data_IF_655256095545
#
_entry.id   IF_655256095545
#
_cell.length_a   1.000
_cell.length_b   1.000
_cell.length_c   1.000
_cell.angle_alpha   90.00
_cell.angle_beta   90.00
_cell.angle_gamma   90.00
#
_symmetry.space_group_name_H-M   'P 1'
#
loop_
_entity.id
_entity.type
_entity.pdbx_description
1 polymer ?
#
# COMPACT_ATOMS: atom_id res chain seq x y z
N UNK A 1 -15.92 7.16 -36.46
CA UNK A 1 -16.35 6.98 -34.92
C UNK A 1 -15.34 5.83 -34.38
N UNK A 2 -15.61 4.73 -35.76
CA UNK A 2 -14.66 3.27 -35.01
C UNK A 2 -12.90 3.71 -35.47
N UNK A 3 -12.88 3.61 -36.19
CA UNK A 3 -11.23 5.04 -36.48
C UNK A 3 -10.29 5.42 -35.34
N UNK A 4 -11.76 6.58 -34.77
CA UNK A 4 -11.40 6.82 -33.59
C UNK A 4 -11.07 6.52 -32.36
N UNK A 5 -11.86 5.62 -32.24
CA UNK A 5 -11.56 4.80 -30.79
C UNK A 5 -10.77 3.61 -31.53
N UNK A 6 -10.33 3.49 -32.37
CA UNK A 6 -9.36 1.92 -32.34
C UNK A 6 -8.29 2.56 -32.29
N UNK A 7 -7.91 3.91 -32.73
CA UNK A 7 -6.55 4.85 -32.79
C UNK A 7 -6.13 5.30 -30.98
N UNK A 8 -7.26 5.70 -30.36
CA UNK A 8 -7.33 6.22 -28.83
C UNK A 8 -7.27 4.97 -27.93
N UNK A 9 -7.15 3.23 -28.12
CA UNK A 9 -7.88 2.34 -27.69
C UNK A 9 -7.26 2.32 -25.97
N UNK A 10 -5.99 2.51 -26.45
CA UNK A 10 -5.08 2.70 -25.08
C UNK A 10 -5.89 3.65 -23.55
N UNK A 11 -5.95 5.01 -24.40
CA UNK A 11 -6.57 5.54 -23.13
C UNK A 11 -7.87 5.51 -23.08
N UNK A 12 -8.12 4.96 -23.71
CA UNK A 12 -10.31 4.61 -23.39
C UNK A 12 -9.88 3.52 -22.52
N UNK A 13 -9.02 2.49 -22.57
CA UNK A 13 -9.17 1.31 -21.68
C UNK A 13 -8.92 1.81 -20.33
N UNK A 14 -7.95 2.79 -20.24
CA UNK A 14 -7.38 3.29 -19.25
C UNK A 14 -8.24 4.08 -18.11
N UNK A 15 -9.11 4.92 -18.92
CA UNK A 15 -10.29 5.55 -18.17
C UNK A 15 -11.30 4.41 -17.92
N UNK A 16 -11.42 3.57 -18.58
CA UNK A 16 -12.41 2.40 -18.42
C UNK A 16 -12.32 1.50 -17.03
N UNK A 17 -11.08 1.18 -17.03
CA UNK A 17 -10.44 0.61 -16.18
C UNK A 17 -10.77 1.35 -14.53
N UNK A 18 -10.28 2.67 -14.83
CA UNK A 18 -10.76 3.57 -13.75
C UNK A 18 -12.07 3.63 -13.19
N UNK A 19 -13.28 3.79 -14.49
CA UNK A 19 -14.88 3.53 -13.78
C UNK A 19 -14.66 2.17 -13.50
N UNK A 20 -14.32 1.22 -13.58
CA UNK A 20 -14.74 -0.09 -13.18
C UNK A 20 -14.14 -0.34 -11.52
N UNK A 21 -12.98 0.51 -11.44
CA UNK A 21 -12.40 0.66 -10.22
C UNK A 21 -13.16 1.48 -9.08
N UNK A 22 -14.47 2.31 -9.69
CA UNK A 22 -14.86 3.10 -8.53
C UNK A 22 -16.29 2.99 -8.50
N UNK A 23 -16.91 1.43 -9.11
CA UNK A 23 -17.94 0.65 -8.93
C UNK A 23 -17.63 0.24 -7.68
N UNK A 24 -16.61 -0.22 -7.23
CA UNK A 24 -16.20 -0.94 -5.73
C UNK A 24 -16.08 -2.66 -5.91
N UNK A 25 -16.13 -3.02 -7.21
CA UNK A 25 -16.27 -4.46 -7.68
C UNK A 25 -14.52 -4.92 -7.29
N UNK A 26 -13.94 -6.47 -6.82
CA UNK A 26 -13.21 -6.34 -6.51
C UNK A 26 -11.89 -6.20 -7.37
N UNK A 27 -10.98 -5.60 -7.19
CA UNK A 27 -10.00 -5.26 -8.22
C UNK A 27 -9.24 -6.26 -8.97
N UNK A 28 -9.49 -7.58 -8.80
CA UNK A 28 -8.81 -8.56 -9.72
C UNK A 28 -9.93 -8.92 -10.73
N UNK A 29 -11.35 -9.19 -10.70
CA UNK A 29 -12.40 -9.35 -11.36
C UNK A 29 -12.50 -8.05 -12.49
N UNK A 30 -12.30 -6.83 -11.64
CA UNK A 30 -12.23 -5.65 -12.41
C UNK A 30 -11.20 -5.17 -13.63
N UNK A 31 -10.15 -5.42 -13.39
CA UNK A 31 -8.78 -6.08 -14.41
C UNK A 31 -9.06 -7.02 -15.19
N UNK A 32 -9.32 -8.24 -15.01
CA UNK A 32 -9.81 -9.20 -16.01
C UNK A 32 -10.62 -8.47 -16.89
N UNK A 33 -12.20 -8.68 -16.64
CA UNK A 33 -13.26 -7.90 -16.84
C UNK A 33 -13.15 -6.59 -17.65
N UNK A 34 -12.23 -5.77 -17.97
CA UNK A 34 -11.51 -4.49 -18.17
C UNK A 34 -10.68 -4.86 -19.06
N UNK A 35 -9.60 -5.85 -19.32
CA UNK A 35 -8.83 -6.40 -20.20
C UNK A 35 -9.33 -7.83 -21.07
N UNK A 36 -10.12 -8.54 -20.82
CA UNK A 36 -10.72 -9.17 -21.65
C UNK A 36 -11.93 -8.64 -22.70
N UNK A 37 -12.79 -7.37 -22.21
CA UNK A 37 -13.50 -6.56 -22.72
C UNK A 37 -13.06 -5.80 -24.02
N UNK A 38 -12.19 -4.84 -23.59
CA UNK A 38 -10.64 -4.40 -24.28
C UNK A 38 -9.60 -5.39 -25.15
N UNK A 39 -9.97 -6.68 -24.80
CA UNK A 39 -9.43 -7.58 -25.92
C UNK A 39 -10.30 -7.66 -27.03
N UNK A 40 -11.46 -8.33 -27.29
CA UNK A 40 -12.58 -8.65 -27.75
C UNK A 40 -12.92 -7.51 -28.63
N UNK A 41 -12.66 -6.02 -27.88
CA UNK A 41 -13.09 -4.42 -28.82
C UNK A 41 -11.51 -4.20 -29.67
N UNK A 42 -10.46 -5.05 -29.50
CA UNK A 42 -9.42 -5.09 -29.82
C UNK A 42 -9.15 -5.14 -30.94
N UNK A 43 -9.39 -7.12 -30.89
CA UNK A 43 -9.68 -7.95 -32.52
C UNK A 43 -10.83 -7.46 -33.31
N UNK A 44 -12.06 -7.06 -32.59
CA UNK A 44 -12.82 -6.60 -33.86
C UNK A 44 -12.58 -4.76 -34.55
N UNK A 45 -12.07 -4.35 -33.93
CA UNK A 45 -11.54 -2.98 -34.40
C UNK A 45 -10.11 -3.37 -35.39
N UNK A 46 -9.15 -4.35 -35.07
CA UNK A 46 -7.84 -4.65 -35.65
C UNK A 46 -8.10 -4.51 -37.39
N UNK A 47 -9.15 -4.70 -37.94
CA UNK A 47 -9.12 -4.39 -39.74
C UNK A 47 -9.61 -3.38 -39.75
N UNK A 48 -9.48 -2.41 -39.02
CA UNK A 48 -9.96 -0.76 -39.39
C UNK A 48 -8.97 -0.11 -38.55
N UNK A 49 -7.88 -0.75 -37.76
CA UNK A 49 -6.72 0.52 -37.06
C UNK A 49 -5.61 0.61 -38.13
N UNK A 50 -5.17 0.34 -39.42
CA UNK A 50 -4.02 0.66 -40.75
C UNK A 50 -2.85 -0.19 -39.52
N UNK A 51 -3.25 -1.20 -38.82
CA UNK A 51 -1.64 -2.01 -38.58
C UNK A 51 -1.72 -1.57 -37.11
N UNK A 52 -2.21 -0.72 -36.38
CA UNK A 52 -2.34 -0.18 -34.94
C UNK A 52 -2.36 -1.49 -34.26
N UNK A 53 -3.18 -2.15 -34.07
CA UNK A 53 -3.89 -2.79 -33.37
C UNK A 53 -3.40 -4.31 -33.64
N UNK A 54 -2.21 -4.80 -33.07
CA UNK A 54 -2.05 -6.39 -33.67
C UNK A 54 -2.73 -7.73 -32.72
N UNK A 55 -4.05 -7.56 -32.76
CA UNK A 55 -4.83 -8.25 -31.59
C UNK A 55 -5.98 -9.63 -32.71
N UNK A 56 -5.73 -11.21 -31.73
CA UNK A 56 -6.02 -11.80 -33.33
C UNK A 56 -6.71 -12.88 -32.08
N UNK A 57 -7.81 -13.50 -32.39
CA UNK A 57 -8.99 -14.16 -31.93
C UNK A 57 -7.72 -15.80 -31.17
N UNK A 58 -6.66 -16.29 -32.01
CA UNK A 58 -5.71 -16.97 -31.28
C UNK A 58 -4.88 -16.63 -30.41
N UNK A 59 -4.42 -15.78 -30.26
CA UNK A 59 -4.35 -15.12 -29.00
C UNK A 59 -4.30 -15.66 -27.73
N UNK A 60 -5.92 -15.69 -27.89
CA UNK A 60 -6.52 -16.05 -26.05
C UNK A 60 -5.79 -17.34 -25.88
N UNK A 61 -5.33 -18.69 -26.51
CA UNK A 61 -4.76 -19.42 -26.79
C UNK A 61 -3.70 -19.82 -26.02
N UNK A 62 -2.70 -18.15 -25.60
CA UNK A 62 -1.88 -18.25 -24.88
C UNK A 62 -2.14 -17.95 -23.35
N UNK A 63 -3.41 -17.85 -22.82
CA UNK A 63 -3.97 -17.59 -21.60
C UNK A 63 -3.62 -18.28 -20.49
N UNK A 64 -3.94 -19.57 -21.03
CA UNK A 64 -3.31 -20.84 -19.99
C UNK A 64 -1.97 -20.62 -19.60
N UNK A 65 -1.15 -20.81 -20.43
CA UNK A 65 0.17 -20.48 -19.73
C UNK A 65 0.72 -19.01 -19.70
N UNK A 66 0.05 -18.36 -19.94
CA UNK A 66 0.15 -16.67 -19.20
C UNK A 66 -0.27 -16.76 -17.46
N UNK A 67 -1.35 -17.32 -17.38
CA UNK A 67 -1.99 -17.70 -15.89
C UNK A 67 -1.18 -18.91 -15.22
N UNK A 68 -0.80 -20.09 -16.21
CA UNK A 68 0.50 -20.72 -15.01
C UNK A 68 1.68 -20.30 -14.65
N UNK A 69 2.02 -19.49 -15.55
CA UNK A 69 3.27 -18.70 -15.48
C UNK A 69 3.35 -17.62 -14.43
N UNK A 70 2.45 -17.39 -14.11
CA UNK A 70 2.06 -16.40 -13.12
C UNK A 70 2.16 -17.49 -11.45
N UNK A 71 1.18 -18.44 -11.56
CA UNK A 71 1.16 -19.13 -10.27
C UNK A 71 2.54 -20.10 -9.84
N UNK A 72 3.31 -19.88 -11.11
CA UNK A 72 4.28 -20.74 -10.94
C UNK A 72 5.54 -19.81 -10.53
N UNK A 73 5.12 -18.52 -10.35
CA UNK A 73 6.32 -17.34 -9.83
C UNK A 73 7.12 -17.72 -8.38
N UNK A 74 8.06 -18.06 -8.32
CA UNK A 74 8.57 -17.86 -6.90
C UNK A 74 8.72 -17.05 -6.42
N UNK A 75 9.24 -15.21 -7.18
CA UNK A 75 8.91 -14.29 -6.42
C UNK A 75 7.43 -14.26 -5.79
N UNK A 76 6.39 -14.39 -6.65
CA UNK A 76 4.85 -14.13 -5.48
C UNK A 76 4.84 -15.38 -4.94
N UNK A 77 5.46 -16.19 -4.59
CA UNK A 77 5.27 -17.40 -3.55
C UNK A 77 5.47 -16.40 -1.91
N UNK A 78 6.39 -15.31 -2.11
CA UNK A 78 6.73 -14.42 -1.09
C UNK A 78 5.66 -14.20 -0.85
N UNK A 79 4.44 -13.61 -1.34
CA UNK A 79 3.19 -12.95 -1.16
C UNK A 79 2.28 -13.68 0.09
N UNK A 80 2.13 -15.13 0.32
CA UNK A 80 1.03 -15.78 0.64
C UNK A 80 1.91 -16.05 2.60
N UNK A 81 3.68 -15.89 2.26
CA UNK A 81 4.39 -16.31 3.71
C UNK A 81 4.60 -14.73 3.97
N UNK A 82 4.59 -13.79 3.60
CA UNK A 82 4.57 -12.64 4.62
C UNK A 82 3.28 -12.07 4.59
N UNK A 83 1.93 -12.38 4.23
CA UNK A 83 0.47 -12.67 4.56
C UNK A 83 0.49 -13.16 5.55
N UNK A 84 0.79 -14.23 5.72
CA UNK A 84 0.73 -15.29 6.95
C UNK A 84 1.39 -14.50 7.86
N UNK A 85 3.04 -14.42 7.84
CA UNK A 85 3.87 -13.80 9.30
C UNK A 85 3.03 -12.57 9.71
N UNK A 86 2.49 -11.89 8.65
CA UNK A 86 2.08 -10.27 8.72
C UNK A 86 0.58 -10.48 10.22
N UNK A 87 -0.34 -11.55 9.71
CA UNK A 87 -1.62 -12.12 10.33
C UNK A 87 -0.98 -12.17 11.72
N UNK A 88 -0.17 -13.54 11.70
CA UNK A 88 0.38 -14.20 12.90
C UNK A 88 1.19 -13.08 14.18
N UNK A 89 2.02 -12.21 13.64
CA UNK A 89 2.41 -10.88 14.34
C UNK A 89 0.92 -10.10 14.72
N UNK A 90 -0.18 -9.78 14.14
CA UNK A 90 -1.07 -8.87 14.42
C UNK A 90 -2.34 -9.94 15.48
N UNK A 91 -2.51 -11.18 15.46
CA UNK A 91 -3.03 -12.13 16.19
C UNK A 91 -2.19 -12.78 17.65
N UNK A 92 -1.21 -12.52 17.39
CA UNK A 92 -0.16 -12.66 18.84
C UNK A 92 -0.49 -11.54 19.63
N UNK A 93 -0.83 -10.22 19.58
CA UNK A 93 -0.72 -9.01 20.35
C UNK A 93 0.65 -8.58 20.56
N UNK A 94 1.46 -8.72 19.55
CA UNK A 94 3.00 -7.94 19.56
C UNK A 94 2.58 -6.27 18.96
N UNK A 95 1.60 -6.28 18.35
CA UNK A 95 1.50 -4.53 17.76
C UNK A 95 1.14 -3.61 19.15
N UNK A 96 0.15 -4.25 19.86
CA UNK A 96 -0.46 -4.22 20.81
C UNK A 96 0.87 -3.60 22.02
N UNK A 97 1.38 -4.76 22.25
CA UNK A 97 2.59 -4.82 23.43
C UNK A 97 3.63 -3.66 22.61
N UNK A 98 4.09 -3.56 21.84
CA UNK A 98 4.65 -2.96 20.91
C UNK A 98 4.39 -1.20 21.09
N UNK A 99 2.97 -1.31 20.82
CA UNK A 99 2.48 0.19 21.28
C UNK A 99 2.50 0.68 22.53
N UNK A 100 2.08 -0.22 23.93
CA UNK A 100 2.11 0.28 25.30
C UNK A 100 3.79 0.50 25.00
N UNK A 101 4.72 -0.44 24.86
CA UNK A 101 6.14 -0.17 25.48
C UNK A 101 6.43 0.82 24.60
N UNK A 102 6.55 1.21 23.22
CA UNK A 102 7.18 2.53 23.00
C UNK A 102 6.39 3.83 23.18
N UNK A 103 5.20 3.96 23.82
CA UNK A 103 4.01 4.66 24.33
C UNK A 103 4.63 5.47 25.96
N UNK A 104 4.90 4.26 26.44
CA UNK A 104 5.73 4.52 27.76
C UNK A 104 7.13 5.00 27.69
N UNK A 105 7.81 4.75 26.50
CA UNK A 105 9.47 5.04 26.19
C UNK A 105 9.39 6.52 25.96
N UNK A 106 8.32 6.56 24.96
CA UNK A 106 8.23 8.62 24.57
C UNK A 106 7.05 8.70 25.40
N UNK A 107 6.30 8.47 26.25
CA UNK A 107 5.42 8.97 27.45
C UNK A 107 5.59 10.41 28.08
N UNK A 108 6.38 10.37 28.44
CA UNK A 108 7.12 11.58 29.18
C UNK A 108 7.61 12.98 28.04
N UNK A 109 7.42 12.58 26.84
CA UNK A 109 7.90 13.48 26.05
C UNK A 109 6.59 14.39 25.39
N UNK A 110 6.72 15.48 25.28
CA UNK A 110 5.64 16.49 24.20
C UNK A 110 5.50 15.56 23.37
N UNK A 111 4.07 15.37 22.48
CA UNK A 111 4.31 14.20 20.90
C UNK A 111 3.98 12.85 21.83
N UNK A 112 5.03 12.01 22.48
CA UNK A 112 5.10 11.15 22.88
C UNK A 112 4.78 9.85 22.45
N UNK A 113 3.16 10.06 21.98
CA UNK A 113 2.52 9.05 21.13
C UNK A 113 2.43 8.90 19.53
N UNK A 114 2.54 10.14 19.60
CA UNK A 114 2.76 10.24 18.34
C UNK A 114 4.34 10.01 17.54
N UNK A 115 5.08 9.54 18.48
CA UNK A 115 6.21 9.23 18.17
C UNK A 115 6.50 7.65 17.97
N UNK A 116 5.38 7.45 19.19
CA UNK A 116 5.41 5.83 19.30
C UNK A 116 4.55 4.83 18.14
N UNK A 117 3.73 6.21 17.20
CA UNK A 117 2.80 5.85 16.11
C UNK A 117 3.50 5.55 15.08
N UNK A 118 3.97 6.26 15.27
CA UNK A 118 5.52 6.92 13.69
C UNK A 118 6.24 5.64 14.29
N UNK A 119 6.73 5.07 14.67
CA UNK A 119 8.09 4.35 14.84
C UNK A 119 7.67 2.45 15.12
N UNK A 120 5.89 2.60 15.93
CA UNK A 120 5.79 1.33 15.69
C UNK A 120 4.79 1.03 14.78
N UNK A 121 3.91 2.01 13.86
CA UNK A 121 3.99 1.87 12.59
C UNK A 121 4.74 1.50 11.28
N UNK A 122 6.05 1.88 11.37
CA UNK A 122 7.00 1.92 10.67
C UNK A 122 7.76 0.26 10.68
N UNK A 123 7.55 -0.48 12.36
CA UNK A 123 8.11 -2.00 12.27
C UNK A 123 7.14 -2.23 12.02
N UNK A 124 5.67 -2.22 12.36
CA UNK A 124 4.48 -2.88 11.50
C UNK A 124 4.78 -3.24 10.32
N UNK A 125 5.06 -1.66 9.73
CA UNK A 125 4.99 -1.64 8.24
C UNK A 125 5.63 -2.82 7.64
N UNK A 126 7.54 -2.77 7.90
CA UNK A 126 7.88 -3.88 7.44
C UNK A 126 7.45 -5.13 7.17
N UNK A 127 6.51 -5.59 8.57
CA UNK A 127 6.07 -7.09 8.15
C UNK A 127 4.27 -7.27 7.84
N UNK A 128 3.87 -6.36 7.69
CA UNK A 128 2.22 -6.13 6.99
C UNK A 128 2.30 -6.63 5.95
N UNK A 129 3.17 -5.32 5.21
CA UNK A 129 2.78 -5.00 3.82
C UNK A 129 1.66 -4.38 2.95
N UNK A 130 0.56 -3.96 4.11
CA UNK A 130 -0.50 -3.60 3.39
C UNK A 130 -1.41 -2.37 4.60
N UNK A 131 -1.52 -1.84 4.17
CA UNK A 131 -1.56 0.00 4.01
C UNK A 131 -2.75 -0.18 5.22
N UNK A 132 -4.28 -0.42 4.58
CA UNK A 132 -5.53 -0.96 5.42
C UNK A 132 -5.31 -1.60 6.66
N UNK A 133 -4.95 -2.61 7.10
CA UNK A 133 -4.98 -3.35 8.18
C UNK A 133 -3.78 -2.64 8.98
N UNK A 134 -3.06 -1.82 8.73
CA UNK A 134 -1.81 -1.13 9.28
C UNK A 134 -2.85 -0.10 10.14
N UNK A 135 -3.61 1.33 9.30
CA UNK A 135 -4.28 1.55 9.71
C UNK A 135 -5.13 1.23 10.87
N UNK A 136 -5.82 0.35 10.05
CA UNK A 136 -7.53 0.01 11.15
C UNK A 136 -6.77 -0.59 12.17
N UNK A 137 -5.31 -1.55 12.34
CA UNK A 137 -4.75 -2.02 13.49
C UNK A 137 -4.46 -0.37 14.60
N UNK A 138 -3.58 0.05 14.29
CA UNK A 138 -3.79 1.77 14.82
C UNK A 138 -4.22 2.38 14.83
N UNK A 139 -5.58 2.18 14.38
CA UNK A 139 -6.99 3.55 14.28
C UNK A 139 -7.54 2.75 15.61
N UNK A 140 -8.02 1.64 15.62
CA UNK A 140 -8.59 0.94 16.77
C UNK A 140 -7.73 1.00 18.07
N UNK A 141 -6.19 0.40 18.33
CA UNK A 141 -5.37 0.77 19.33
C UNK A 141 -5.00 2.24 19.81
N UNK A 142 -4.24 2.82 18.83
CA UNK A 142 -3.47 4.02 19.13
C UNK A 142 -4.73 5.34 18.89
N UNK A 143 -6.07 5.35 18.60
CA UNK A 143 -6.60 6.84 18.69
C UNK A 143 -7.31 6.53 19.73
N UNK A 144 -8.13 5.58 20.67
CA UNK A 144 -8.47 6.21 21.43
C UNK A 144 -7.70 6.46 22.76
N UNK A 145 -6.39 5.73 23.13
CA UNK A 145 -5.50 6.34 23.86
C UNK A 145 -4.98 7.84 23.99
N UNK A 146 -4.91 7.94 22.53
CA UNK A 146 -4.52 9.34 22.11
C UNK A 146 -5.32 10.76 22.50
N UNK A 147 -6.68 10.43 22.36
CA UNK A 147 -8.05 11.05 22.68
C UNK A 147 -7.75 10.93 23.94
N UNK A 148 -7.74 10.22 24.47
CA UNK A 148 -7.84 10.02 26.46
C UNK A 148 -6.70 11.29 27.07
N UNK A 149 -6.06 10.88 26.28
CA UNK A 149 -4.44 11.84 26.96
C UNK A 149 -5.15 13.40 26.41
N UNK A 150 -5.35 13.67 25.33
CA UNK A 150 -6.22 14.95 25.02
C UNK A 150 -4.90 15.46 23.99
N UNK A 151 -5.05 14.46 22.65
CA UNK A 151 -4.48 14.65 21.93
C UNK A 151 -6.02 15.47 20.82
N UNK A 152 -5.18 16.48 19.91
CA UNK A 152 -5.94 16.76 18.89
C UNK A 152 -5.92 15.63 18.13
N UNK A 153 -7.46 15.64 17.50
CA UNK A 153 -8.04 14.35 16.46
C UNK A 153 -7.59 14.69 15.54
N UNK A 154 -7.23 16.08 14.87
CA UNK A 154 -6.72 15.82 13.16
C UNK A 154 -5.63 15.12 13.46
N UNK A 155 -4.65 15.76 14.38
CA UNK A 155 -3.12 15.37 14.31
C UNK A 155 -3.17 13.61 14.34
N UNK A 156 -3.86 13.09 15.56
CA UNK A 156 -3.70 11.78 16.09
C UNK A 156 -4.37 11.08 14.91
N UNK A 157 -5.13 11.72 14.09
CA UNK A 157 -5.89 10.95 12.70
C UNK A 157 -4.76 10.92 11.59
N UNK A 158 -4.47 12.27 11.52
CA UNK A 158 -3.46 12.18 10.24
C UNK A 158 -2.00 11.35 10.54
N UNK A 159 -1.53 11.45 11.64
CA UNK A 159 -0.03 10.50 12.05
C UNK A 159 -0.37 9.45 12.22
N UNK A 160 -1.65 8.62 12.79
CA UNK A 160 -2.10 7.11 12.54
C UNK A 160 -2.19 6.75 10.92
N UNK A 161 -2.83 7.76 10.33
CA UNK A 161 -2.90 7.55 8.68
C UNK A 161 -1.65 7.62 8.08
N UNK A 162 -1.06 8.62 8.03
CA UNK A 162 0.26 8.73 7.54
C UNK A 162 1.50 7.74 7.89
N UNK A 163 1.41 6.97 9.50
CA UNK A 163 2.24 5.86 9.73
C UNK A 163 1.73 4.58 8.97
N UNK A 164 1.13 4.40 8.75
CA UNK A 164 0.37 3.54 8.26
C UNK A 164 1.07 3.52 6.58
N UNK A 165 0.91 4.42 5.93
CA UNK A 165 1.65 4.42 4.54
C UNK A 165 3.07 4.20 4.45
N UNK A 166 3.81 3.60 5.74
CA UNK A 166 4.88 2.87 5.75
C UNK A 166 4.95 2.39 5.41
N UNK A 167 4.26 1.16 5.24
CA UNK A 167 4.03 -0.28 4.60
C UNK A 167 4.04 -0.48 3.13
N UNK A 168 3.93 0.49 2.70
CA UNK A 168 4.58 0.72 1.16
C UNK A 168 6.41 0.63 0.71
N UNK A 169 6.47 1.00 1.94
CA UNK A 169 7.83 1.68 1.65
C UNK A 169 8.96 1.09 2.00
N UNK A 170 8.53 0.81 3.53
CA UNK A 170 9.47 0.38 4.66
C UNK A 170 9.95 -1.20 4.22
N UNK A 171 11.40 -1.99 3.38
CA UNK A 171 11.22 -3.41 3.72
C UNK A 171 10.86 -4.25 5.22
N UNK A 172 10.87 -5.76 4.87
CA UNK A 172 10.17 -6.12 3.39
C UNK A 172 8.69 -5.41 2.98
N UNK A 173 8.64 -5.66 2.04
CA UNK A 173 7.00 -4.67 1.29
C UNK A 173 6.41 -5.50 0.74
N UNK A 174 5.60 -5.83 0.57
CA UNK A 174 4.50 -6.47 -0.45
C UNK A 174 4.52 -6.02 -1.56
N UNK A 175 4.23 -4.21 -1.75
CA UNK A 175 4.47 -3.87 -2.94
C UNK A 175 5.75 -3.66 -3.42
N UNK A 176 7.32 -3.88 -3.09
CA UNK A 176 8.07 -3.56 -3.55
C UNK A 176 8.74 -5.21 -4.20
N UNK A 177 7.61 -5.90 -3.62
CA UNK A 177 8.06 -7.72 -4.19
C UNK A 177 7.20 -7.51 -5.16
N UNK A 178 6.03 -7.04 -5.81
CA UNK A 178 5.07 -7.19 -6.80
C UNK A 178 5.79 -6.16 -7.96
N UNK A 179 6.12 -4.85 -7.30
CA UNK A 179 7.25 -4.02 -8.40
C UNK A 179 8.68 -4.77 -9.17
N UNK A 180 9.28 -5.32 -8.32
CA UNK A 180 10.68 -6.18 -8.57
C UNK A 180 10.00 -7.29 -9.82
N UNK A 181 8.81 -8.50 -9.50
CA UNK A 181 8.42 -9.15 -10.14
C UNK A 181 8.31 -8.26 -12.03
N UNK A 182 7.49 -7.34 -11.42
CA UNK A 182 6.63 -6.47 -12.56
C UNK A 182 7.77 -6.04 -13.47
N UNK A 183 8.87 -5.41 -13.14
CA UNK A 183 10.15 -4.67 -13.40
C UNK A 183 11.00 -5.89 -13.81
N UNK A 184 10.93 -7.14 -13.69
CA UNK A 184 11.85 -7.58 -13.53
C UNK A 184 13.46 -7.49 -13.16
N UNK A 185 13.56 -7.11 -11.94
CA UNK A 185 14.51 -6.74 -11.03
C UNK A 185 14.13 -7.43 -9.98
N UNK A 186 15.72 -7.90 -9.05
CA UNK A 186 15.34 -8.46 -7.79
C UNK A 186 14.90 -7.74 -7.03
N UNK A 187 14.17 -8.64 -5.72
CA UNK A 187 13.37 -8.41 -4.77
C UNK A 187 14.33 -7.22 -3.28
N UNK A 188 15.51 -7.97 -3.79
CA UNK A 188 16.95 -7.49 -2.62
C UNK A 188 17.13 -5.57 -3.12
N UNK A 189 17.30 -5.34 -4.42
CA UNK A 189 17.93 -4.15 -5.10
C UNK A 189 16.47 -3.34 -5.08
N UNK A 190 15.18 -3.73 -4.89
CA UNK A 190 13.60 -3.09 -5.00
C UNK A 190 13.71 -2.76 -3.35
N UNK A 191 14.61 -3.33 -2.49
CA UNK A 191 14.66 -3.39 -0.89
C UNK A 191 15.62 -2.12 -0.87
N UNK A 192 16.97 -2.65 -1.06
CA UNK A 192 18.23 -1.38 -0.88
C UNK A 192 17.68 -0.20 -1.66
N UNK A 193 17.00 -0.15 -2.77
CA UNK A 193 16.50 1.38 -3.44
C UNK A 193 15.34 2.07 -2.24
N UNK A 194 14.92 1.26 -1.72
CA UNK A 194 13.08 1.51 -1.08
C UNK A 194 13.95 2.47 0.30
N UNK A 195 14.81 1.70 0.94
CA UNK A 195 15.13 2.01 2.56
C UNK A 195 15.71 3.30 2.74
N UNK A 196 16.39 4.48 1.87
CA UNK A 196 16.98 5.02 2.19
C UNK A 196 15.55 6.20 1.91
N UNK A 197 14.80 6.47 1.04
CA UNK A 197 13.27 6.77 1.10
C UNK A 197 12.39 6.29 2.00
N UNK A 198 12.52 5.70 2.57
CA UNK A 198 12.31 4.97 3.51
C UNK A 198 12.32 5.75 4.67
N UNK A 199 13.37 5.66 4.96
CA UNK A 199 13.98 6.20 6.55
C UNK A 199 13.85 8.08 6.49
N UNK A 200 13.72 8.40 4.89
CA UNK A 200 13.63 9.51 5.28
C UNK A 200 12.21 10.18 5.26
N UNK A 201 11.19 9.32 4.89
CA UNK A 201 9.91 9.87 5.28
C UNK A 201 9.49 9.43 6.36
N UNK A 202 9.84 8.36 7.12
CA UNK A 202 10.05 8.38 8.29
C UNK A 202 10.59 9.26 9.19
N UNK A 203 11.45 9.54 8.94
CA UNK A 203 12.61 11.34 9.56
C UNK A 203 11.64 12.63 9.50
N UNK A 204 10.62 12.65 8.17
CA UNK A 204 9.89 13.74 7.76
C UNK A 204 8.68 13.66 8.93
N UNK A 205 7.90 12.82 8.97
CA UNK A 205 7.12 11.98 10.01
C UNK A 205 7.57 12.66 11.60
N UNK A 206 8.90 12.38 12.09
CA UNK A 206 8.88 12.52 13.16
C UNK A 206 9.50 14.05 13.32
N UNK A 207 10.20 14.55 12.13
CA UNK A 207 10.22 15.73 12.38
C UNK A 207 9.27 16.75 12.07
N UNK A 208 8.09 16.23 11.17
CA UNK A 208 6.47 17.16 11.33
C UNK A 208 6.00 17.05 12.98
N UNK A 209 6.04 15.88 13.78
CA UNK A 209 5.70 15.99 14.67
C UNK A 209 6.43 16.60 16.00
N UNK A 210 7.60 16.87 15.78
CA UNK A 210 8.99 17.52 16.47
C UNK A 210 7.67 19.18 16.40
N UNK A 211 8.11 19.68 15.29
CA UNK A 211 7.76 20.87 15.30
C UNK A 211 6.30 21.34 15.35
N UNK A 212 5.20 20.59 15.14
CA UNK A 212 4.06 21.08 15.75
C UNK A 212 4.17 20.63 17.18
N UNK A 213 4.86 20.09 18.06
CA UNK A 213 4.79 20.16 19.83
C UNK A 213 5.58 20.99 20.22
N UNK A 214 6.37 21.42 19.19
CA UNK A 214 7.15 22.83 20.14
C UNK A 214 6.33 23.99 19.97
N UNK A 215 5.33 24.02 18.74
CA UNK A 215 4.26 24.85 18.18
C UNK A 215 3.15 25.05 18.69
N UNK A 216 2.57 24.28 19.12
CA UNK A 216 1.37 23.72 19.68
C UNK A 216 1.34 22.56 20.61
N UNK A 217 1.96 23.02 21.60
CA UNK A 217 2.39 21.39 22.83
C UNK A 217 0.97 21.61 23.74
N UNK A 218 0.11 22.13 23.28
CA UNK A 218 -1.59 22.10 23.92
C UNK A 218 -2.17 20.90 23.24
N UNK A 219 -1.79 20.65 22.05
CA UNK A 219 -2.19 19.79 21.24
C UNK A 219 -1.83 18.35 20.90
N UNK A 220 -0.51 17.85 21.91
CA UNK A 220 0.19 16.65 22.13
C UNK A 220 0.70 16.82 23.25
N UNK A 221 0.31 16.43 24.46
CA UNK A 221 0.57 16.84 25.57
C UNK A 221 1.47 15.82 25.85
N UNK A 222 2.38 15.41 26.69
CA UNK A 222 3.10 14.67 27.42
C UNK A 222 2.06 13.61 28.46
N UNK A 223 2.44 12.62 28.50
CA UNK A 223 1.85 11.72 29.14
C UNK A 223 2.12 11.81 30.73
N UNK A 224 1.65 11.83 31.72
CA UNK A 224 1.68 12.31 32.74
C UNK A 224 2.72 11.33 33.20
N UNK A 225 3.93 11.14 34.55
CA UNK A 225 4.35 10.61 35.11
C UNK A 225 3.61 9.13 35.79
#
# INVERSE_FOLDING_TARGET
>A
MMEFIAVNMAPIMFASLVFFLLIGYPVAFALAANGLLFFFVGVELAPLSNGTINLSWPLLNAMPERFWGVLSNETLLAIPFFTFMGIVLERSGMAEDLLDTIGQLFGPIRGGLAYAVIFVGALLAATTGVVAASVIAMGLISLPIMLRYGYDRRIASGVIAASGTLAQIIPPSLVLIVLADQLGRSVGDMYKGALIPGLVLTGLYIGYVMVLSILRPNSMPALPK
#
